data_IF_350047741821
#
_entry.id   IF_350047741821
#
_cell.length_a   1.000
_cell.length_b   1.000
_cell.length_c   1.000
_cell.angle_alpha   90.00
_cell.angle_beta   90.00
_cell.angle_gamma   90.00
#
_symmetry.space_group_name_H-M   'P 1'
#
loop_
_entity.id
_entity.type
_entity.pdbx_description
1 polymer ?
#
# COMPACT_ATOMS: atom_id res chain seq x y z
N UNK A 1 -2.25 -49.31 -13.53
CA UNK A 1 -3.29 -48.60 -13.84
C UNK A 1 -3.54 -47.85 -12.51
N UNK A 2 -3.15 -46.79 -12.27
CA UNK A 2 -3.67 -45.61 -11.21
C UNK A 2 -4.08 -44.74 -11.58
N UNK A 3 -5.70 -44.27 -11.01
CA UNK A 3 -6.15 -43.18 -11.43
C UNK A 3 -5.96 -41.74 -11.57
N UNK A 4 -5.60 -40.92 -12.49
CA UNK A 4 -5.09 -39.86 -12.59
C UNK A 4 -6.34 -38.85 -12.72
N UNK A 5 -7.14 -38.64 -11.42
CA UNK A 5 -8.15 -37.49 -11.82
C UNK A 5 -7.80 -37.26 -9.96
N UNK A 6 -7.69 -36.14 -9.86
CA UNK A 6 -7.29 -34.77 -8.87
C UNK A 6 -5.95 -34.45 -9.03
N UNK A 7 -5.64 -33.49 -9.00
CA UNK A 7 -4.20 -32.84 -8.27
C UNK A 7 -4.84 -32.18 -7.42
N UNK A 8 -5.06 -32.44 -5.97
CA UNK A 8 -5.17 -32.44 -4.73
C UNK A 8 -3.88 -31.90 -4.12
N UNK A 9 -3.21 -30.20 -4.51
CA UNK A 9 -2.03 -29.78 -3.95
C UNK A 9 -2.44 -28.34 -3.64
N UNK A 10 -3.37 -28.03 -3.01
CA UNK A 10 -3.71 -26.71 -2.46
C UNK A 10 -3.05 -26.10 -1.43
N UNK A 11 -1.85 -25.57 -1.38
CA UNK A 11 -1.73 -25.16 -0.10
C UNK A 11 -1.86 -23.55 0.23
N UNK A 12 -3.07 -23.39 1.17
CA UNK A 12 -3.31 -21.77 1.37
C UNK A 12 -4.25 -21.39 0.86
N UNK A 13 -5.08 -21.44 0.08
CA UNK A 13 -6.28 -20.48 -0.86
C UNK A 13 -7.63 -21.32 -0.57
N UNK A 14 -7.47 -23.03 -0.62
CA UNK A 14 -9.33 -22.96 -0.22
C UNK A 14 -9.60 -23.84 0.88
N UNK A 15 -9.11 -23.03 2.16
CA UNK A 15 -9.66 -23.85 3.56
C UNK A 15 -10.32 -22.89 4.21
N UNK A 16 -9.95 -21.38 3.83
CA UNK A 16 -10.31 -20.56 4.82
C UNK A 16 -10.68 -19.06 4.19
N UNK A 17 -11.13 -19.06 2.78
CA UNK A 17 -11.65 -18.15 2.17
C UNK A 17 -13.57 -18.18 2.26
N UNK A 18 -14.56 -19.06 2.66
CA UNK A 18 -15.78 -19.51 2.67
C UNK A 18 -16.47 -19.07 3.56
N UNK A 19 -16.04 -18.55 4.69
CA UNK A 19 -16.72 -18.19 6.18
C UNK A 19 -16.62 -16.75 6.35
N UNK A 20 -17.56 -16.05 6.49
CA UNK A 20 -17.41 -14.59 7.31
C UNK A 20 -16.63 -13.93 8.40
N UNK A 21 -15.45 -15.00 8.36
CA UNK A 21 -14.46 -14.90 9.78
C UNK A 21 -13.47 -14.03 9.01
N UNK A 22 -12.91 -13.39 10.21
CA UNK A 22 -11.85 -12.40 10.06
C UNK A 22 -10.79 -12.96 9.27
N UNK A 23 -10.35 -12.83 8.20
CA UNK A 23 -8.90 -12.98 7.68
C UNK A 23 -7.83 -12.74 8.41
N UNK A 24 -7.60 -12.02 9.74
CA UNK A 24 -6.47 -11.75 10.14
C UNK A 24 -6.86 -13.04 11.43
N UNK A 25 -7.78 -13.77 12.21
CA UNK A 25 -7.86 -14.55 12.98
C UNK A 25 -6.79 -15.71 11.77
N UNK A 26 -7.59 -15.87 10.74
CA UNK A 26 -7.17 -17.49 10.11
C UNK A 26 -5.89 -17.57 9.38
N UNK A 27 -5.16 -16.63 9.34
CA UNK A 27 -3.40 -16.75 9.35
C UNK A 27 -2.67 -16.18 10.35
N UNK A 28 -3.02 -16.33 11.44
CA UNK A 28 -2.64 -15.97 12.96
C UNK A 28 -2.48 -14.85 13.37
N UNK A 29 -3.24 -13.44 12.62
CA UNK A 29 -2.57 -12.52 13.36
C UNK A 29 -3.79 -11.46 13.79
N UNK A 30 -3.81 -12.61 14.70
CA UNK A 30 -4.58 -12.22 16.25
C UNK A 30 -3.82 -10.61 16.42
N UNK A 31 -5.25 -9.23 16.38
CA UNK A 31 -5.46 -8.29 16.64
C UNK A 31 -4.12 -7.41 16.19
N UNK A 32 -4.24 -6.16 15.09
CA UNK A 32 -4.06 -4.96 14.85
C UNK A 32 -2.23 -5.00 14.53
N UNK A 33 -1.87 -6.20 14.13
CA UNK A 33 -0.59 -6.26 13.79
C UNK A 33 0.17 -6.17 11.67
N UNK A 34 -1.32 -6.06 11.11
CA UNK A 34 -0.94 -5.26 9.85
C UNK A 34 -1.93 -4.93 9.38
N UNK A 35 -1.37 -3.79 7.98
CA UNK A 35 -2.09 -3.08 7.41
C UNK A 35 -3.46 -3.79 6.40
N UNK A 36 -4.56 -3.20 6.39
CA UNK A 36 -5.13 -3.84 5.57
C UNK A 36 -5.34 -4.15 3.52
N UNK A 37 -4.32 -3.64 3.97
CA UNK A 37 -4.24 -3.66 1.73
C UNK A 37 -3.11 -4.75 1.62
N UNK A 38 -3.79 -5.58 0.96
CA UNK A 38 -3.34 -6.42 0.41
C UNK A 38 -3.29 -6.27 -1.39
N UNK A 39 -2.16 -6.83 -1.82
CA UNK A 39 -1.82 -6.65 -3.43
C UNK A 39 -1.58 -8.06 -4.05
N UNK A 40 -2.52 -8.51 -4.84
CA UNK A 40 -2.57 -9.57 -5.71
C UNK A 40 -1.79 -9.31 -6.96
N UNK A 41 -1.08 -10.49 -7.32
CA UNK A 41 -0.53 -10.45 -8.51
C UNK A 41 -0.98 -11.80 -9.16
N UNK A 42 -1.11 -11.59 -10.42
CA UNK A 42 -1.30 -13.03 -11.07
C UNK A 42 -0.35 -13.31 -12.28
N UNK A 43 1.01 -13.94 -12.23
CA UNK A 43 1.89 -13.62 -13.24
C UNK A 43 1.88 -14.92 -13.60
N UNK A 44 2.08 -15.27 -15.46
CA UNK A 44 2.41 -16.37 -16.15
C UNK A 44 3.66 -16.76 -15.92
N UNK A 45 3.33 -18.16 -15.94
CA UNK A 45 4.89 -19.43 -16.05
C UNK A 45 4.88 -19.53 -17.23
N UNK A 46 6.39 -19.63 -17.34
CA UNK A 46 6.91 -19.57 -18.20
C UNK A 46 7.24 -21.13 -18.90
N UNK A 47 7.85 -21.87 -17.95
CA UNK A 47 7.41 -23.29 -18.48
C UNK A 47 6.47 -23.93 -19.32
N UNK A 48 7.14 -25.49 -19.51
CA UNK A 48 5.66 -25.76 -20.45
C UNK A 48 4.34 -25.98 -19.60
N UNK A 49 3.92 -25.98 -18.50
CA UNK A 49 2.80 -25.73 -17.61
C UNK A 49 2.47 -24.18 -17.78
N UNK A 50 0.67 -23.89 -18.42
CA UNK A 50 0.21 -23.26 -18.88
C UNK A 50 -0.62 -22.17 -17.32
N UNK A 51 0.28 -22.31 -16.52
CA UNK A 51 -0.34 -21.68 -15.34
C UNK A 51 -0.37 -20.33 -15.34
N UNK A 52 -0.55 -19.73 -13.69
CA UNK A 52 -0.30 -18.79 -13.70
C UNK A 52 -0.01 -18.70 -12.09
N UNK A 53 1.10 -18.19 -12.06
CA UNK A 53 1.41 -17.70 -10.13
C UNK A 53 0.55 -16.82 -9.67
N UNK A 54 0.08 -16.92 -8.69
CA UNK A 54 -0.95 -16.17 -8.05
C UNK A 54 0.30 -15.57 -6.49
N UNK A 55 0.14 -14.49 -6.36
CA UNK A 55 0.91 -14.20 -5.37
C UNK A 55 -0.23 -12.90 -4.16
N UNK A 56 0.10 -13.23 -3.08
CA UNK A 56 -0.61 -11.85 -2.07
C UNK A 56 0.08 -11.62 -1.22
N UNK A 57 0.57 -10.35 -1.13
CA UNK A 57 1.39 -9.49 -0.48
C UNK A 57 1.21 -8.27 0.04
N UNK A 58 1.55 -7.92 1.31
CA UNK A 58 1.74 -6.85 2.21
C UNK A 58 2.89 -5.63 2.10
N UNK A 59 2.64 -4.43 2.65
CA UNK A 59 4.01 -4.28 3.43
C UNK A 59 3.55 -4.44 4.70
N UNK A 60 5.24 -4.53 5.52
CA UNK A 60 5.26 -4.63 6.83
C UNK A 60 5.50 -3.26 7.61
N UNK A 61 5.59 -3.18 8.84
CA UNK A 61 5.95 -2.06 9.60
C UNK A 61 6.67 -1.44 9.66
N UNK A 62 8.02 -2.28 9.00
CA UNK A 62 9.57 -1.80 8.48
C UNK A 62 9.31 -0.92 7.28
N UNK A 63 8.36 -1.05 6.52
CA UNK A 63 8.01 -0.55 5.07
C UNK A 63 8.51 -1.66 4.23
N UNK A 64 8.63 -3.08 3.78
CA UNK A 64 9.39 -3.79 3.25
C UNK A 64 8.49 -5.08 2.72
N UNK A 65 8.36 -5.43 1.58
CA UNK A 65 6.63 -6.47 1.11
C UNK A 65 7.52 -7.94 1.92
N UNK A 66 5.71 -7.58 2.35
CA UNK A 66 5.69 -9.18 2.89
C UNK A 66 4.71 -9.87 2.22
N UNK A 67 4.90 -11.20 1.73
CA UNK A 67 4.47 -12.28 0.82
C UNK A 67 3.34 -12.91 2.08
N UNK A 68 2.23 -12.83 1.84
CA UNK A 68 1.13 -13.53 2.40
C UNK A 68 1.01 -15.00 2.08
N UNK A 69 0.55 -15.42 0.60
CA UNK A 69 0.61 -16.36 0.47
C UNK A 69 1.12 -16.75 -1.34
N UNK A 70 1.10 -17.80 -1.79
CA UNK A 70 1.12 -18.12 -2.86
C UNK A 70 0.22 -19.36 -3.98
N UNK A 71 0.10 -19.29 -4.73
CA UNK A 71 -0.52 -20.40 -5.41
C UNK A 71 -0.59 -20.50 -6.86
N UNK A 72 -0.11 -21.50 -7.53
CA UNK A 72 -0.10 -21.74 -9.05
C UNK A 72 -1.67 -22.28 -9.30
N UNK A 73 -2.34 -22.06 -10.45
CA UNK A 73 -4.13 -21.80 -10.63
C UNK A 73 -3.77 -21.88 -12.26
N UNK A 74 -4.98 -22.76 -13.10
CA UNK A 74 -4.81 -22.75 -14.10
C UNK A 74 -5.49 -21.29 -14.39
N UNK A 75 -5.07 -21.08 -15.64
CA UNK A 75 -5.53 -19.51 -16.48
C UNK A 75 -7.37 -19.58 -16.79
N UNK A 76 -7.98 -21.00 -16.60
CA UNK A 76 -9.27 -20.71 -16.57
C UNK A 76 -10.25 -20.55 -15.48
N UNK A 77 -9.18 -20.65 -14.24
CA UNK A 77 -9.69 -21.19 -12.61
C UNK A 77 -9.88 -19.80 -11.89
N UNK A 78 -8.86 -18.76 -12.21
CA UNK A 78 -8.71 -17.34 -11.88
C UNK A 78 -10.08 -16.30 -11.75
N UNK A 79 -11.09 -16.08 -12.75
CA UNK A 79 -11.78 -15.53 -12.70
C UNK A 79 -12.81 -16.33 -11.58
N UNK A 80 -13.01 -17.16 -11.38
CA UNK A 80 -14.15 -17.88 -10.47
C UNK A 80 -13.40 -17.85 -8.90
N UNK A 81 -12.11 -17.79 -8.74
CA UNK A 81 -11.41 -17.59 -7.63
C UNK A 81 -11.64 -16.14 -6.91
N UNK A 82 -11.37 -15.60 -7.66
CA UNK A 82 -11.40 -14.06 -7.15
C UNK A 82 -12.71 -12.95 -6.73
N UNK A 83 -13.75 -13.30 -6.83
CA UNK A 83 -15.12 -12.50 -6.60
C UNK A 83 -14.59 -11.32 -5.89
N UNK A 84 -15.47 -10.33 -6.19
CA UNK A 84 -15.10 -8.84 -5.61
C UNK A 84 -15.59 -8.98 -3.85
N UNK A 85 -14.97 -8.83 -3.24
CA UNK A 85 -14.89 -8.64 -1.45
C UNK A 85 -14.78 -7.03 -1.57
N UNK A 86 -15.68 -6.69 -0.30
CA UNK A 86 -15.93 -5.29 0.64
C UNK A 86 -14.55 -5.65 1.10
N UNK A 87 -14.01 -4.11 1.11
CA UNK A 87 -12.53 -3.84 2.33
C UNK A 87 -11.15 -4.72 1.74
N UNK A 88 -11.57 -4.98 0.69
CA UNK A 88 -9.91 -5.34 -0.38
C UNK A 88 -9.69 -4.62 -1.23
N UNK A 89 -8.49 -3.43 -1.07
CA UNK A 89 -7.83 -3.20 -2.19
C UNK A 89 -6.92 -4.00 -3.40
N UNK A 90 -7.33 -4.61 -3.79
CA UNK A 90 -6.53 -5.55 -5.12
C UNK A 90 -5.90 -4.59 -5.78
N UNK A 91 -4.55 -4.52 -6.26
CA UNK A 91 -3.33 -3.89 -7.33
C UNK A 91 -2.96 -5.09 -7.55
N UNK A 92 -3.48 -5.48 -8.74
CA UNK A 92 -3.04 -6.72 -9.66
C UNK A 92 -2.40 -5.31 -10.83
N UNK A 93 -1.47 -5.92 -11.69
CA UNK A 93 -0.57 -5.36 -12.82
C UNK A 93 -1.34 -5.15 -14.02
N UNK A 94 -2.15 -6.39 -13.56
CA UNK A 94 -3.56 -6.34 -15.14
C UNK A 94 -4.75 -5.45 -14.92
N UNK A 95 -4.99 -4.98 -13.42
CA UNK A 95 -5.86 -4.11 -13.36
C UNK A 95 -5.61 -2.08 -13.67
N UNK A 96 -6.81 -2.01 -14.47
CA UNK A 96 -6.37 -1.13 -15.42
C UNK A 96 -6.52 0.12 -14.57
N UNK A 97 -6.65 0.07 -13.55
CA UNK A 97 -6.73 1.13 -12.20
C UNK A 97 -5.12 1.22 -11.43
N UNK A 98 -4.55 1.04 -11.93
CA UNK A 98 -3.02 0.78 -11.54
C UNK A 98 -2.42 2.20 -11.82
N UNK A 99 -1.66 3.25 -11.27
CA UNK A 99 -1.83 4.67 -11.63
C UNK A 99 -0.54 4.67 -12.90
N UNK A 100 0.42 3.29 -12.95
CA UNK A 100 1.14 3.36 -14.19
C UNK A 100 0.43 3.14 -15.65
N UNK A 101 -0.15 2.31 -15.79
CA UNK A 101 -0.77 1.59 -16.31
C UNK A 101 -2.05 3.11 -17.02
N UNK A 102 -2.88 3.53 -16.28
CA UNK A 102 -3.49 4.25 -16.76
C UNK A 102 -2.66 5.68 -17.88
N UNK A 103 -1.21 5.80 -16.78
CA UNK A 103 -0.20 6.84 -17.48
C UNK A 103 0.12 6.85 -19.12
N UNK A 104 0.21 5.10 -18.93
CA UNK A 104 0.86 4.38 -20.45
C UNK A 104 -0.09 4.86 -21.13
N UNK A 105 -1.75 4.04 -21.14
CA UNK A 105 -2.75 4.73 -22.22
C UNK A 105 -2.85 5.89 -22.36
N UNK A 106 -2.44 7.10 -21.56
CA UNK A 106 -2.55 8.38 -21.44
C UNK A 106 -1.24 8.73 -22.43
N UNK A 107 -0.35 8.30 -22.15
CA UNK A 107 0.98 8.67 -22.91
C UNK A 107 0.44 7.96 -24.25
N UNK A 108 -0.30 7.30 -24.68
CA UNK A 108 -0.20 6.43 -25.98
C UNK A 108 -1.79 6.87 -27.10
N UNK A 109 -2.60 7.47 -26.25
CA UNK A 109 -4.16 7.86 -26.92
C UNK A 109 -3.86 9.98 -26.75
N UNK A 110 -2.96 10.39 -26.03
CA UNK A 110 -3.02 11.68 -25.83
C UNK A 110 -1.63 12.26 -26.23
N UNK A 111 -0.63 12.91 -27.15
CA UNK A 111 0.37 13.40 -27.39
C UNK A 111 0.93 14.54 -26.90
N UNK A 112 -0.22 15.43 -25.99
CA UNK A 112 0.40 16.87 -25.77
C UNK A 112 0.70 16.47 -24.47
N UNK A 113 2.06 17.46 -24.39
CA UNK A 113 2.03 17.87 -22.79
C UNK A 113 3.20 16.87 -22.10
N UNK A 114 3.52 15.90 -22.80
CA UNK A 114 3.75 14.51 -22.22
C UNK A 114 4.05 15.16 -20.52
N UNK A 115 5.32 15.90 -20.44
CA UNK A 115 6.33 16.03 -19.44
C UNK A 115 5.40 16.88 -18.00
N UNK A 116 4.50 17.75 -18.38
CA UNK A 116 3.89 18.82 -17.26
C UNK A 116 2.69 18.23 -17.10
N UNK A 117 1.65 17.04 -17.89
CA UNK A 117 0.78 15.88 -18.01
C UNK A 117 1.44 14.81 -16.70
N UNK A 118 2.30 14.25 -16.75
CA UNK A 118 2.87 13.44 -15.98
C UNK A 118 3.02 13.66 -14.58
N UNK A 119 3.56 14.99 -14.66
CA UNK A 119 3.67 15.93 -13.31
C UNK A 119 2.42 15.83 -12.47
N UNK A 120 1.53 16.22 -13.25
CA UNK A 120 0.34 16.59 -13.01
C UNK A 120 -0.57 15.79 -12.16
N UNK A 121 -0.33 14.43 -13.53
CA UNK A 121 -1.52 13.04 -13.73
C UNK A 121 -1.12 12.44 -11.40
N UNK A 122 0.03 12.06 -11.54
CA UNK A 122 0.94 11.84 -10.91
C UNK A 122 0.64 12.35 -9.52
N UNK A 123 0.67 13.74 -9.16
CA UNK A 123 0.54 14.80 -7.93
C UNK A 123 -1.30 14.53 -7.49
N UNK A 124 -1.93 14.72 -8.41
CA UNK A 124 -3.16 14.12 -8.61
C UNK A 124 -3.84 12.93 -8.21
N UNK A 125 -2.95 11.84 -8.77
CA UNK A 125 -3.74 10.77 -7.96
C UNK A 125 -2.83 10.80 -6.21
N UNK A 126 -1.55 11.12 -5.90
CA UNK A 126 -1.18 11.42 -4.66
C UNK A 126 -1.77 12.45 -3.48
N UNK A 127 -2.90 13.42 -4.17
CA UNK A 127 -3.66 14.45 -3.45
C UNK A 127 -4.16 13.95 -1.99
N UNK A 128 -3.88 14.83 -1.35
CA UNK A 128 -4.35 14.57 0.44
C UNK A 128 -5.61 15.20 0.64
N UNK A 129 -5.97 16.23 -0.51
CA UNK A 129 -6.95 16.98 -0.29
C UNK A 129 -7.58 17.10 -1.30
N UNK A 130 -9.18 17.60 -1.36
CA UNK A 130 -9.82 17.56 -2.98
C UNK A 130 -9.61 18.96 -3.26
N UNK A 131 -9.13 19.93 -2.55
CA UNK A 131 -9.08 21.19 -2.85
C UNK A 131 -7.42 21.09 -4.04
N UNK A 132 -5.87 20.20 -3.30
CA UNK A 132 -4.95 19.69 -4.41
C UNK A 132 -5.66 19.10 -5.69
N UNK A 133 -6.42 18.11 -5.35
CA UNK A 133 -6.66 17.13 -6.38
C UNK A 133 -7.87 18.31 -7.87
N UNK A 134 -8.60 19.06 -7.09
CA UNK A 134 -9.46 19.50 -7.90
C UNK A 134 -8.24 20.81 -9.01
N UNK A 135 -7.47 21.41 -7.87
CA UNK A 135 -6.67 22.67 -8.59
C UNK A 135 -5.52 21.72 -9.60
N UNK A 136 -5.50 20.29 -9.55
CA UNK A 136 -3.97 19.65 -10.70
C UNK A 136 -4.98 19.58 -11.86
N UNK A 137 -6.40 19.11 -11.45
CA UNK A 137 -7.01 18.39 -12.47
C UNK A 137 -7.58 19.65 -13.34
N UNK A 138 -7.61 20.96 -12.86
CA UNK A 138 -7.96 22.31 -13.78
C UNK A 138 -6.84 22.63 -14.49
N UNK A 139 -5.23 22.01 -14.05
CA UNK A 139 -4.09 22.33 -14.87
C UNK A 139 -4.25 21.43 -15.47
N UNK A 140 -4.53 20.05 -15.63
CA UNK A 140 -4.75 18.83 -16.67
C UNK A 140 -5.38 19.10 -17.69
N UNK A 141 -6.96 20.02 -17.86
CA UNK A 141 -7.54 20.09 -18.14
C UNK A 141 -7.18 21.16 -19.27
N UNK A 142 -6.51 22.52 -18.68
CA UNK A 142 -5.93 23.12 -19.26
C UNK A 142 -4.89 22.69 -20.50
N UNK A 143 -4.20 22.04 -20.11
CA UNK A 143 -3.67 20.89 -21.27
C UNK A 143 -4.08 20.46 -22.25
N UNK A 144 -4.87 19.07 -22.25
CA UNK A 144 -5.79 18.69 -22.58
C UNK A 144 -6.96 18.32 -22.16
N UNK A 145 -8.20 18.80 -22.21
CA UNK A 145 -9.49 18.49 -21.58
C UNK A 145 -9.59 16.64 -21.89
N UNK A 146 -9.25 16.30 -22.92
CA UNK A 146 -9.51 15.09 -23.34
C UNK A 146 -9.25 14.03 -22.50
N UNK A 147 -8.36 14.27 -21.86
CA UNK A 147 -7.21 13.63 -20.41
C UNK A 147 -8.15 14.00 -19.10
N UNK A 148 -8.99 14.86 -19.18
CA UNK A 148 -9.87 15.14 -17.53
C UNK A 148 -11.00 14.02 -17.97
N UNK A 149 -11.89 14.16 -19.27
CA UNK A 149 -12.42 13.81 -19.49
C UNK A 149 -12.38 11.98 -19.31
N UNK A 150 -11.09 11.51 -20.25
CA UNK A 150 -11.23 10.35 -19.89
C UNK A 150 -10.45 9.62 -18.52
N UNK A 151 -10.04 10.39 -17.95
CA UNK A 151 -9.71 10.32 -15.97
C UNK A 151 -10.96 9.92 -15.18
N UNK A 152 -12.30 10.63 -15.22
CA UNK A 152 -13.44 10.91 -15.02
C UNK A 152 -14.32 9.53 -15.35
N UNK A 153 -14.05 9.00 -16.97
CA UNK A 153 -14.65 7.73 -17.33
C UNK A 153 -13.77 6.60 -16.73
N UNK A 154 -12.61 7.12 -16.32
CA UNK A 154 -11.95 5.56 -15.18
C UNK A 154 -13.01 6.00 -14.18
N UNK A 155 -13.39 6.51 -13.57
CA UNK A 155 -13.42 6.74 -12.12
C UNK A 155 -12.55 7.03 -11.38
N UNK A 156 -12.90 8.27 -10.50
CA UNK A 156 -11.69 9.07 -9.60
C UNK A 156 -10.87 7.68 -8.76
N UNK A 157 -12.20 6.92 -8.09
CA UNK A 157 -12.29 5.86 -6.80
C UNK A 157 -10.84 5.23 -6.90
N UNK A 158 -10.85 4.93 -8.53
CA UNK A 158 -10.09 3.66 -8.80
C UNK A 158 -8.75 4.27 -8.83
N UNK A 159 -8.10 5.38 -8.70
CA UNK A 159 -6.90 5.38 -8.99
C UNK A 159 -6.34 6.85 -8.41
N UNK A 160 -7.02 7.71 -7.81
CA UNK A 160 -7.23 8.60 -6.80
C UNK A 160 -7.22 8.39 -5.00
N UNK A 161 -6.26 8.86 -4.41
CA UNK A 161 -6.56 8.59 -3.12
C UNK A 161 -7.41 9.33 -2.47
N UNK A 162 -7.72 10.63 -2.48
CA UNK A 162 -8.70 11.59 -2.21
C UNK A 162 -10.02 10.54 -2.24
N UNK A 163 -10.25 10.26 -3.49
CA UNK A 163 -11.96 9.48 -3.70
C UNK A 163 -11.71 7.79 -3.14
N UNK A 164 -10.52 6.89 -2.91
CA UNK A 164 -10.60 6.18 -2.79
C UNK A 164 -11.55 5.50 -1.66
N UNK A 165 -12.20 4.20 -1.56
CA UNK A 165 -13.05 4.32 -0.65
C UNK A 165 -12.49 3.03 0.35
N UNK A 166 -11.38 2.64 0.77
CA UNK A 166 -10.46 2.30 1.13
C UNK A 166 -9.02 2.78 1.22
N UNK A 167 -8.57 2.70 2.63
CA UNK A 167 -7.31 3.63 2.53
C UNK A 167 -5.56 2.96 1.80
N UNK A 168 -5.78 3.45 0.98
CA UNK A 168 -5.16 2.85 0.25
C UNK A 168 -3.21 3.41 -0.11
N UNK A 169 -2.68 4.39 0.83
CA UNK A 169 -1.85 5.44 1.40
C UNK A 169 -0.26 4.59 0.56
N UNK A 170 0.22 3.59 0.91
CA UNK A 170 1.20 3.04 0.31
C UNK A 170 1.35 2.14 -0.49
N UNK A 171 0.00 2.01 -1.34
CA UNK A 171 -0.36 1.47 -2.56
C UNK A 171 -1.06 1.11 -3.43
N UNK A 172 -0.74 2.35 -4.12
CA UNK A 172 -0.79 3.08 -5.22
C UNK A 172 -0.38 2.53 -6.73
N UNK A 173 0.94 2.20 -6.18
CA UNK A 173 2.00 1.34 -7.41
C UNK A 173 1.76 0.16 -7.57
N UNK A 174 2.33 -0.59 -8.16
CA UNK A 174 2.83 -1.97 -8.37
C UNK A 174 3.85 -2.48 -8.07
N UNK A 175 4.96 -1.75 -7.61
CA UNK A 175 5.69 -1.58 -6.48
C UNK A 175 6.40 -2.90 -5.85
N UNK A 176 5.47 -3.30 -5.36
CA UNK A 176 5.39 -4.88 -4.47
C UNK A 176 5.04 -6.01 -5.24
N UNK A 177 4.58 -5.93 -6.74
CA UNK A 177 3.82 -7.07 -7.76
C UNK A 177 5.47 -6.91 -8.04
N UNK A 178 5.82 -5.66 -9.01
CA UNK A 178 7.08 -5.90 -9.82
C UNK A 178 8.59 -6.19 -9.02
N UNK A 179 8.82 -6.16 -7.76
CA UNK A 179 9.27 -6.39 -6.93
C UNK A 179 9.67 -8.00 -6.54
N UNK A 180 8.38 -8.60 -6.49
CA UNK A 180 8.15 -9.93 -6.66
C UNK A 180 8.14 -10.35 -7.76
N UNK A 181 7.70 -9.98 -8.55
CA UNK A 181 8.07 -10.58 -10.39
C UNK A 181 9.44 -10.85 -10.74
N UNK A 182 10.27 -9.29 -10.22
CA UNK A 182 11.66 -9.37 -10.51
C UNK A 182 12.33 -10.71 -9.81
N UNK A 183 11.96 -11.03 -8.63
CA UNK A 183 12.75 -12.32 -7.53
C UNK A 183 12.55 -13.74 -8.54
N UNK A 184 10.99 -13.40 -8.25
CA UNK A 184 10.38 -14.89 -9.12
C UNK A 184 10.87 -15.07 -10.51
N UNK A 185 11.34 -14.48 -11.36
CA UNK A 185 11.28 -14.04 -12.52
C UNK A 185 12.16 -15.43 -13.33
N UNK A 186 13.28 -16.11 -12.85
CA UNK A 186 13.88 -17.74 -13.24
C UNK A 186 13.32 -18.55 -12.74
N UNK A 187 12.75 -18.61 -11.12
CA UNK A 187 11.62 -19.74 -10.72
C UNK A 187 10.36 -20.03 -11.25
N UNK A 188 9.81 -18.96 -12.31
CA UNK A 188 8.64 -19.20 -12.96
C UNK A 188 9.28 -20.29 -14.46
N UNK A 189 10.49 -20.69 -14.63
CA UNK A 189 11.15 -21.29 -15.72
C UNK A 189 10.92 -22.79 -15.36
N UNK A 190 11.03 -23.00 -13.95
CA UNK A 190 11.11 -24.54 -13.01
C UNK A 190 9.69 -25.12 -13.40
N UNK A 191 10.03 -26.89 -12.95
CA UNK A 191 8.56 -27.52 -13.08
C UNK A 191 8.03 -26.89 -11.69
N UNK A 192 6.52 -27.07 -11.13
CA UNK A 192 5.73 -26.93 -10.25
C UNK A 192 6.24 -27.41 -9.09
N UNK A 193 6.60 -28.49 -8.75
CA UNK A 193 7.11 -28.60 -7.78
C UNK A 193 8.51 -28.26 -6.93
N UNK A 194 9.21 -27.88 -8.02
CA UNK A 194 10.49 -26.53 -7.84
C UNK A 194 10.18 -25.21 -7.82
N UNK A 195 9.06 -24.83 -8.59
CA UNK A 195 8.74 -23.34 -8.47
C UNK A 195 7.91 -23.42 -6.74
N UNK A 196 7.28 -24.20 -6.30
CA UNK A 196 6.62 -24.22 -5.47
C UNK A 196 8.13 -24.37 -3.88
N UNK A 197 8.80 -25.13 -4.24
CA UNK A 197 10.21 -25.15 -3.18
C UNK A 197 10.59 -24.20 -2.82
N UNK A 198 10.97 -23.34 -4.22
CA UNK A 198 11.68 -21.91 -4.73
C UNK A 198 11.16 -21.15 -4.08
N UNK A 199 9.40 -20.90 -3.70
CA UNK A 199 8.40 -19.88 -3.25
C UNK A 199 8.67 -20.25 -1.34
N UNK A 200 8.52 -21.30 -1.19
CA UNK A 200 8.84 -21.81 -0.06
C UNK A 200 10.01 -21.15 0.79
N UNK A 201 10.99 -21.43 0.65
CA UNK A 201 12.40 -21.27 0.77
C UNK A 201 12.69 -19.97 0.82
N UNK A 202 11.98 -19.14 -0.33
CA UNK A 202 11.99 -18.05 -0.57
C UNK A 202 11.51 -16.79 0.86
N UNK A 203 10.31 -17.36 1.19
CA UNK A 203 8.87 -16.85 2.29
C UNK A 203 10.06 -17.12 3.32
N UNK A 204 10.68 -18.37 3.75
CA UNK A 204 10.75 -18.61 4.91
C UNK A 204 12.72 -18.02 5.19
N UNK A 205 13.42 -17.48 4.34
CA UNK A 205 14.16 -17.02 3.92
C UNK A 205 14.31 -15.53 4.42
N UNK A 206 12.98 -15.07 3.83
CA UNK A 206 12.86 -13.59 4.15
C UNK A 206 12.14 -13.25 5.30
N UNK A 207 11.49 -14.04 5.98
CA UNK A 207 10.94 -13.85 7.17
C UNK A 207 11.87 -14.22 8.39
N UNK A 208 13.17 -15.02 7.82
CA UNK A 208 14.04 -15.05 9.04
C UNK A 208 15.29 -13.63 8.75
N UNK A 209 15.44 -13.06 7.63
CA UNK A 209 16.10 -12.31 7.72
C UNK A 209 15.52 -10.87 8.14
N UNK A 210 13.82 -11.07 7.70
CA UNK A 210 13.52 -9.68 8.67
C UNK A 210 12.86 -9.63 10.07
N UNK A 211 12.58 -11.06 10.85
CA UNK A 211 12.77 -11.02 11.87
C UNK A 211 14.39 -10.56 12.92
N UNK A 212 15.05 -11.58 11.88
CA UNK A 212 16.63 -10.52 12.66
C UNK A 212 16.87 -9.18 12.60
N UNK A 213 16.68 -8.21 11.36
CA UNK A 213 15.94 -6.96 11.23
C UNK A 213 15.37 -6.33 12.10
N UNK A 214 14.73 -6.67 12.65
CA UNK A 214 13.35 -6.35 13.78
C UNK A 214 13.54 -6.55 15.10
N UNK A 215 14.69 -7.83 15.13
CA UNK A 215 15.07 -7.52 16.62
C UNK A 215 16.05 -6.53 16.80
N UNK A 216 17.11 -6.29 15.51
CA UNK A 216 18.47 -5.51 15.87
C UNK A 216 17.93 -4.23 15.36
N UNK A 217 16.25 -4.08 15.78
CA UNK A 217 16.31 -2.58 15.23
C UNK A 217 15.80 -1.77 16.77
N UNK A 218 16.35 -0.98 17.90
CA UNK A 218 16.23 -0.39 18.47
C UNK A 218 15.56 1.03 18.55
N UNK A 219 15.39 1.34 17.25
CA UNK A 219 14.37 2.45 17.12
C UNK A 219 12.41 2.04 17.80
N UNK A 220 11.83 3.05 18.02
CA UNK A 220 10.62 2.90 18.74
C UNK A 220 9.39 2.22 17.53
N UNK A 221 9.70 2.57 16.36
CA UNK A 221 9.12 2.70 15.13
C UNK A 221 9.98 1.63 14.20
N UNK A 222 9.30 0.96 13.57
CA UNK A 222 10.09 0.30 12.36
C UNK A 222 10.41 1.17 11.31
N UNK A 223 11.45 1.10 11.18
CA UNK A 223 13.06 2.06 10.23
C UNK A 223 12.70 3.12 9.61
N UNK A 224 11.67 2.62 8.37
CA UNK A 224 11.70 3.10 7.25
C UNK A 224 10.51 4.70 8.10
N UNK A 225 9.64 3.97 8.89
CA UNK A 225 8.77 5.47 9.90
C UNK A 225 9.47 6.14 10.95
N UNK A 226 10.40 5.37 11.36
CA UNK A 226 11.04 5.92 12.25
C UNK A 226 11.86 7.30 11.74
N UNK A 227 12.63 7.02 10.43
CA UNK A 227 13.35 7.61 9.62
C UNK A 227 12.47 9.29 9.11
N UNK A 228 11.66 8.60 8.61
CA UNK A 228 9.88 9.96 8.08
C UNK A 228 9.50 10.59 9.42
N UNK A 229 9.53 10.08 10.33
CA UNK A 229 9.37 10.50 11.51
C UNK A 229 10.27 11.89 12.63
N UNK A 230 11.64 11.57 11.91
CA UNK A 230 12.51 11.94 12.46
C UNK A 230 12.67 13.69 11.42
N UNK A 231 12.34 13.42 10.01
CA UNK A 231 12.10 14.04 8.45
C UNK A 231 11.30 15.23 9.29
N UNK A 232 9.95 14.38 9.49
CA UNK A 232 9.26 15.39 10.08
C UNK A 232 9.38 15.78 10.96
N UNK A 233 9.81 15.84 12.10
CA UNK A 233 10.40 16.55 13.27
C UNK A 233 11.17 17.84 12.68
N UNK A 234 12.16 17.25 11.98
CA UNK A 234 12.70 18.39 11.47
C UNK A 234 12.46 19.40 10.93
N UNK A 235 11.36 18.92 9.60
CA UNK A 235 10.55 20.16 9.50
C UNK A 235 9.56 21.38 10.02
N UNK A 236 9.19 19.89 11.36
CA UNK A 236 8.18 21.35 12.27
C UNK A 236 8.81 21.91 12.85
N UNK A 237 10.58 22.11 13.14
CA UNK A 237 11.18 23.22 13.48
C UNK A 237 10.96 24.70 12.82
N UNK A 238 10.63 24.27 11.80
CA UNK A 238 10.54 25.35 10.82
C UNK A 238 8.99 26.32 10.86
N UNK A 239 8.30 25.62 11.00
CA UNK A 239 6.45 25.93 11.78
C UNK A 239 6.14 26.73 12.54
N UNK A 240 5.78 27.54 12.41
CA UNK A 240 4.94 28.14 13.76
C UNK A 240 3.54 28.49 13.97
N UNK A 241 3.12 28.05 15.15
CA UNK A 241 1.84 27.37 16.13
C UNK A 241 1.13 28.34 16.88
N UNK A 242 -0.22 28.80 16.67
CA UNK A 242 -1.12 29.65 16.92
C UNK A 242 -2.31 29.18 17.65
N UNK A 243 -1.85 28.66 18.78
CA UNK A 243 -3.40 27.58 19.63
C UNK A 243 -4.72 28.74 19.53
N UNK A 244 -5.68 28.20 19.19
CA UNK A 244 -6.90 28.50 18.90
C UNK A 244 -7.89 28.41 19.97
N UNK A 245 -7.62 26.88 20.32
CA UNK A 245 -8.33 26.37 21.38
C UNK A 245 -7.55 25.38 21.90
N UNK A 246 -7.92 24.82 23.52
CA UNK A 246 -6.69 23.73 23.57
C UNK A 246 -6.53 22.46 23.11
N UNK A 247 -7.26 22.31 21.51
CA UNK A 247 -7.36 20.80 20.64
C UNK A 247 -6.96 21.38 19.54
N UNK A 248 -7.56 23.04 18.67
CA UNK A 248 -7.63 23.17 17.48
C UNK A 248 -6.01 24.62 17.70
N UNK A 249 -5.72 24.07 16.51
CA UNK A 249 -3.92 24.82 16.39
C UNK A 249 -4.18 25.11 14.76
N UNK A 250 -3.17 26.27 14.77
CA UNK A 250 -3.56 26.68 13.82
C UNK A 250 -1.89 27.01 12.97
N UNK A 251 -1.31 26.27 12.34
CA UNK A 251 0.18 25.78 11.57
C UNK A 251 0.29 26.53 10.59
N UNK A 252 1.09 27.43 10.61
CA UNK A 252 2.10 28.77 9.35
C UNK A 252 3.61 28.01 8.69
N UNK A 253 2.77 27.42 8.01
CA UNK A 253 3.92 27.39 6.87
C UNK A 253 4.33 28.40 5.52
N UNK A 254 4.94 29.25 5.96
CA UNK A 254 5.48 30.47 5.42
C UNK A 254 3.63 31.46 4.81
N UNK A 255 3.01 31.17 3.60
CA UNK A 255 2.10 31.42 2.84
C UNK A 255 0.59 30.40 3.55
N UNK A 256 1.14 29.22 3.68
CA UNK A 256 0.28 28.08 3.66
C UNK A 256 -0.47 28.01 5.09
N UNK A 257 -1.73 28.36 5.83
CA UNK A 257 -1.95 27.76 7.21
C UNK A 257 -2.88 26.53 6.57
N UNK A 258 -2.41 26.05 8.21
CA UNK A 258 -3.26 24.35 8.39
C UNK A 258 -4.03 24.41 9.64
N UNK A 259 -4.61 23.73 9.58
CA UNK A 259 -5.80 23.28 10.73
C UNK A 259 -5.43 22.26 11.49
N UNK A 260 -4.87 21.77 12.94
CA UNK A 260 -4.31 20.63 13.61
C UNK A 260 -5.39 21.01 15.15
N UNK A 261 -6.43 18.99 14.82
CA UNK A 261 -6.86 19.04 15.67
C UNK A 261 -6.41 17.79 16.29
N UNK A 262 -5.50 17.79 17.70
CA UNK A 262 -4.99 17.18 18.18
C UNK A 262 -5.57 15.19 18.84
N UNK A 263 -6.95 16.20 19.35
CA UNK A 263 -7.68 15.12 19.83
C UNK A 263 -8.30 14.22 18.59
N UNK A 264 -8.67 14.54 17.86
CA UNK A 264 -9.30 13.77 17.11
C UNK A 264 -8.01 13.00 15.63
N UNK A 265 -7.09 13.69 15.93
CA UNK A 265 -5.62 12.91 15.48
C UNK A 265 -5.76 13.37 13.67
N UNK A 266 -6.37 15.17 13.62
CA UNK A 266 -6.46 15.45 12.21
C UNK A 266 -6.00 16.67 11.80
N UNK A 267 -5.29 16.70 10.46
CA UNK A 267 -4.86 18.03 9.87
C UNK A 267 -5.83 18.45 8.42
N UNK A 268 -5.58 19.79 8.37
CA UNK A 268 -6.18 20.03 7.18
C UNK A 268 -5.67 19.93 6.14
N UNK A 269 -4.43 19.31 6.25
CA UNK A 269 -3.45 19.00 5.05
C UNK A 269 -3.78 17.48 4.41
N UNK A 270 -4.53 16.83 5.47
CA UNK A 270 -4.89 15.26 4.91
C UNK A 270 -4.06 13.75 5.73
N UNK A 271 -2.88 14.67 5.88
CA UNK A 271 -1.70 13.26 5.80
C UNK A 271 -1.68 12.75 7.23
N UNK A 272 -1.94 13.33 8.41
CA UNK A 272 -1.99 13.01 9.65
C UNK A 272 -3.18 11.88 9.83
N UNK A 273 -4.12 12.47 9.70
CA UNK A 273 -5.08 10.80 9.69
C UNK A 273 -5.05 9.68 8.57
N UNK A 274 -4.93 10.37 7.51
CA UNK A 274 -4.55 9.27 6.28
C UNK A 274 -3.13 8.66 6.63
N UNK A 275 -2.18 9.15 6.49
CA UNK A 275 -1.08 8.67 7.14
C UNK A 275 -0.58 7.50 8.50
N UNK A 276 -1.82 8.05 9.25
CA UNK A 276 -1.93 7.77 11.05
C UNK A 276 -0.73 7.74 11.53
N UNK A 277 0.52 8.70 11.29
CA UNK A 277 1.63 8.99 11.77
C UNK A 277 1.58 10.61 11.67
N UNK A 278 2.59 11.43 12.80
CA UNK A 278 2.43 12.74 12.82
C UNK A 278 3.02 13.25 11.70
N UNK A 279 2.40 14.07 11.18
CA UNK A 279 2.89 14.85 10.24
C UNK A 279 3.98 16.18 10.66
N UNK A 280 4.88 17.40 10.27
CA UNK A 280 5.01 18.42 10.78
C UNK A 280 4.45 18.91 11.55
N UNK A 281 3.07 19.15 10.63
CA UNK A 281 2.34 19.85 11.28
C UNK A 281 1.75 19.83 12.76
N UNK A 282 1.43 18.08 12.29
CA UNK A 282 0.93 17.92 13.69
C UNK A 282 2.27 17.79 15.54
N UNK A 283 3.11 17.22 14.33
CA UNK A 283 4.81 17.56 15.61
C UNK A 283 4.88 19.06 16.12
N UNK A 284 4.36 20.11 15.31
CA UNK A 284 5.26 21.33 15.54
C UNK A 284 4.01 21.76 17.09
N UNK A 285 2.57 21.23 16.84
CA UNK A 285 1.74 21.56 17.88
C UNK A 285 2.13 20.47 19.19
N UNK A 286 2.58 19.59 19.15
CA UNK A 286 2.95 18.23 20.08
C UNK A 286 3.85 19.32 20.74
N UNK A 287 5.19 19.83 19.80
CA UNK A 287 6.18 20.77 20.61
C UNK A 287 5.54 21.92 21.15
N UNK A 288 4.50 22.60 20.44
CA UNK A 288 4.46 23.96 21.84
C UNK A 288 3.68 23.65 22.67
N UNK A 289 3.73 22.15 22.74
CA UNK A 289 2.63 21.96 24.79
C UNK A 289 3.72 20.99 25.20
N UNK A 290 4.77 20.49 25.16
CA UNK A 290 5.76 20.14 25.44
C UNK A 290 5.17 18.61 25.66
N UNK A 291 4.05 17.91 24.78
CA UNK A 291 3.93 16.48 24.63
C UNK A 291 4.31 15.41 23.93
N UNK A 292 4.39 14.45 24.06
CA UNK A 292 4.94 13.09 23.29
C UNK A 292 4.28 12.70 22.19
N UNK A 293 4.91 12.33 20.89
CA UNK A 293 4.03 11.76 19.61
C UNK A 293 3.61 10.38 20.39
N UNK A 294 3.88 9.92 20.93
CA UNK A 294 3.77 8.05 21.02
C UNK A 294 2.64 7.80 21.15
N UNK A 295 1.80 8.86 21.59
CA UNK A 295 0.12 7.96 21.59
C UNK A 295 -0.54 8.99 20.02
N UNK A 296 -0.01 9.57 18.85
CA UNK A 296 -0.15 9.95 18.00
C UNK A 296 -0.13 9.41 16.54
N UNK A 297 0.70 7.92 16.61
CA UNK A 297 0.34 7.07 15.55
C UNK A 297 -0.29 6.32 15.66
N UNK A 298 -0.17 5.03 14.37
CA UNK A 298 -0.70 3.44 15.07
C UNK A 298 -0.13 2.88 15.01
N UNK A 299 -0.51 1.89 15.96
CA UNK A 299 -0.01 0.79 16.40
C UNK A 299 1.02 0.51 15.42
N UNK A 300 0.36 0.16 14.61
CA UNK A 300 0.80 -0.95 13.35
C UNK A 300 2.37 -0.43 13.19
N UNK A 301 2.85 0.73 13.08
CA UNK A 301 4.11 0.93 12.99
C UNK A 301 5.35 0.52 14.30
N UNK A 302 4.70 0.19 15.33
CA UNK A 302 5.80 0.20 16.35
C UNK A 302 6.61 -1.44 16.22
N UNK A 303 7.77 -1.17 16.81
CA UNK A 303 8.80 -2.34 16.52
C UNK A 303 7.83 -3.79 17.11
N UNK A 304 7.06 -3.39 18.08
CA UNK A 304 6.22 -4.37 18.49
C UNK A 304 5.53 -4.76 17.79
N UNK A 305 4.65 -4.86 17.23
CA UNK A 305 3.98 -5.23 16.04
C UNK A 305 4.53 -5.88 15.01
N UNK A 306 5.89 -5.11 14.65
CA UNK A 306 7.11 -5.26 13.60
C UNK A 306 7.46 -7.07 13.86
N UNK A 307 7.40 -7.49 15.23
CA UNK A 307 8.17 -8.40 15.76
C UNK A 307 7.18 -9.42 15.81
N UNK A 308 5.61 -9.12 16.12
CA UNK A 308 4.78 -9.92 16.07
C UNK A 308 4.86 -10.73 14.72
N UNK A 309 4.38 -9.87 14.12
CA UNK A 309 4.42 -10.16 12.40
C UNK A 309 5.29 -11.33 11.89
N UNK A 310 6.33 -11.40 12.45
CA UNK A 310 7.55 -12.50 11.95
C UNK A 310 7.34 -13.33 13.47
N UNK A 311 6.75 -13.44 14.27
CA UNK A 311 6.92 -14.66 15.27
C UNK A 311 5.54 -15.59 14.86
N UNK A 312 6.38 -16.50 13.93
CA UNK A 312 5.27 -18.01 14.08
C UNK A 312 4.71 -17.88 14.71
N UNK A 313 3.62 -18.40 14.75
CA UNK A 313 2.52 -19.70 15.67
C UNK A 313 2.92 -20.84 15.97
#
# INVERSE_FOLDING_TARGET
>A
MLDYHKPTVAALLETRLTDHHNITEDFGFSGRSTRLVVVVDGTFLKSAYRGIMLTTSTMDAAGTILPLAYVVVDSEQFKLAYGERANMCVVSDRNKSILKHIWTNIRVKFKKGHLKLSELYFASARSYTLDEFNERMSKIEEIDPRVTAYLYDIGYHRWSRVHAMVNRIWTMTSNIAESLNAVTKYARELPIVELLEYMRTLVERWTKEKLLKAKSTFTYLGYKFNKELDDNRTLSHKLRVRASTDYIHTVIDGVRRYIVCLENKKCSCGQFQLDELPYPHALAVLRQRDESFEEYFSPYYTRENLLRTYEIP
#
